data_IF_173393232718
#
_entry.id   IF_173393232718
#
_cell.length_a   1.000
_cell.length_b   1.000
_cell.length_c   1.000
_cell.angle_alpha   90.00
_cell.angle_beta   90.00
_cell.angle_gamma   90.00
#
_symmetry.space_group_name_H-M   'P 1'
#
loop_
_entity.id
_entity.type
_entity.pdbx_description
1 polymer ?
#
# COMPACT_ATOMS: atom_id res chain seq x y z
N UNK A 1 -8.82 -26.29 -3.91
CA UNK A 1 -7.88 -26.41 -2.78
C UNK A 1 -7.88 -25.38 -1.38
N UNK A 2 -7.18 -26.38 -0.24
CA UNK A 2 -8.07 -25.31 0.95
C UNK A 2 -6.76 -24.00 0.88
N UNK A 3 -7.35 -23.26 1.20
CA UNK A 3 -6.28 -21.65 1.48
C UNK A 3 -5.06 -22.14 2.43
N UNK A 4 -5.62 -22.70 3.20
CA UNK A 4 -4.19 -23.28 4.04
C UNK A 4 -3.01 -23.76 3.11
N UNK A 5 -3.07 -24.87 2.57
CA UNK A 5 -2.23 -25.26 1.39
C UNK A 5 -1.46 -24.07 0.31
N UNK A 6 -2.24 -23.28 0.06
CA UNK A 6 -1.86 -21.72 -0.75
C UNK A 6 -1.17 -21.34 0.30
N UNK A 7 -1.14 -20.57 1.40
CA UNK A 7 -0.18 -19.87 2.46
C UNK A 7 0.79 -20.60 2.64
N UNK A 8 0.79 -22.02 2.38
CA UNK A 8 2.32 -23.00 2.66
C UNK A 8 3.02 -22.79 1.62
N UNK A 9 2.07 -22.73 0.33
CA UNK A 9 2.61 -22.78 -1.13
C UNK A 9 3.36 -21.64 -1.10
N UNK A 10 3.25 -20.67 -0.94
CA UNK A 10 3.82 -19.03 -0.18
C UNK A 10 4.95 -18.83 0.74
N UNK A 11 5.53 -19.58 1.03
CA UNK A 11 6.36 -20.07 1.88
C UNK A 11 7.88 -20.96 0.97
N UNK A 12 7.51 -21.10 0.12
CA UNK A 12 8.48 -21.62 -0.92
C UNK A 12 9.52 -21.24 -1.40
N UNK A 13 10.68 -21.10 -1.75
CA UNK A 13 11.49 -20.30 -2.14
C UNK A 13 11.49 -20.39 -3.55
N UNK A 14 10.88 -21.82 -4.09
CA UNK A 14 10.70 -22.38 -5.73
C UNK A 14 9.73 -21.66 -6.64
N UNK A 15 9.17 -20.92 -5.79
CA UNK A 15 7.34 -20.43 -6.24
C UNK A 15 7.58 -19.64 -7.23
N UNK A 16 7.99 -19.48 -8.64
CA UNK A 16 8.07 -17.68 -9.29
C UNK A 16 6.94 -16.93 -8.31
N UNK A 17 8.09 -15.46 -8.55
CA UNK A 17 6.88 -14.10 -7.92
C UNK A 17 5.62 -14.36 -8.24
N UNK A 18 5.82 -14.08 -10.09
CA UNK A 18 4.04 -14.15 -10.70
C UNK A 18 3.24 -15.34 -10.17
N UNK A 19 3.73 -16.28 -9.20
CA UNK A 19 2.78 -17.36 -9.47
C UNK A 19 2.40 -17.12 -7.53
N UNK A 20 3.23 -16.59 -6.92
CA UNK A 20 3.10 -16.11 -5.51
C UNK A 20 2.43 -14.92 -5.71
N UNK A 21 2.11 -13.85 -6.77
CA UNK A 21 1.26 -12.59 -6.62
C UNK A 21 -0.06 -13.02 -7.00
N UNK A 22 -0.74 -14.13 -7.94
CA UNK A 22 -1.69 -15.07 -8.06
C UNK A 22 -2.52 -15.20 -6.71
N UNK A 23 -1.37 -15.80 -6.40
CA UNK A 23 -2.38 -16.33 -4.71
C UNK A 23 -2.37 -15.49 -3.99
N UNK A 24 -1.70 -14.37 -3.79
CA UNK A 24 -1.97 -13.40 -2.92
C UNK A 24 -3.40 -12.70 -3.27
N UNK A 25 -3.04 -12.02 -4.69
CA UNK A 25 -4.44 -11.52 -5.13
C UNK A 25 -6.08 -12.37 -4.61
N UNK A 26 -5.66 -13.84 -5.28
CA UNK A 26 -6.98 -14.57 -4.93
C UNK A 26 -7.47 -14.77 -3.33
N UNK A 27 -6.76 -15.11 -2.55
CA UNK A 27 -6.55 -14.55 -0.80
C UNK A 27 -7.01 -12.95 -0.71
N UNK A 28 -6.47 -11.90 -0.83
CA UNK A 28 -6.81 -10.80 -0.63
C UNK A 28 -8.22 -10.51 -1.14
N UNK A 29 -9.28 -10.80 -2.45
CA UNK A 29 -10.49 -10.97 -2.80
C UNK A 29 -11.33 -11.80 -1.44
N UNK A 30 -10.81 -12.59 -1.03
CA UNK A 30 -11.44 -13.21 -0.48
C UNK A 30 -11.28 -12.61 1.39
N UNK A 31 -10.56 -11.86 1.33
CA UNK A 31 -10.61 -11.24 2.38
C UNK A 31 -9.74 -12.23 3.80
N UNK A 32 -8.46 -13.20 3.45
CA UNK A 32 -8.07 -13.96 3.84
C UNK A 32 -7.32 -13.35 4.93
N UNK A 33 -7.09 -13.25 6.44
CA UNK A 33 -6.58 -12.82 7.11
C UNK A 33 -5.23 -12.72 7.43
N UNK A 34 -4.70 -14.25 6.84
CA UNK A 34 -3.70 -14.93 6.72
C UNK A 34 -2.42 -14.59 6.37
N UNK A 35 -3.00 -13.80 5.19
CA UNK A 35 -2.28 -13.32 4.42
C UNK A 35 -1.89 -11.68 4.58
N UNK A 36 -2.60 -11.02 5.35
CA UNK A 36 -1.92 -9.51 5.26
C UNK A 36 -0.81 -9.46 5.70
N UNK A 37 -0.30 -10.41 7.06
CA UNK A 37 1.15 -10.05 7.35
C UNK A 37 2.18 -10.39 5.80
N UNK A 38 1.71 -11.77 5.44
CA UNK A 38 2.33 -12.19 4.36
C UNK A 38 2.52 -10.82 3.07
N UNK A 39 1.53 -10.09 3.13
CA UNK A 39 1.60 -9.08 1.49
C UNK A 39 2.71 -8.15 2.27
N UNK A 40 2.23 -7.85 3.47
CA UNK A 40 3.55 -6.51 4.30
C UNK A 40 4.82 -7.27 4.08
N UNK A 41 4.99 -8.55 4.04
CA UNK A 41 6.46 -8.60 3.84
C UNK A 41 7.20 -8.74 2.85
N UNK A 42 6.40 -9.10 1.95
CA UNK A 42 6.60 -9.01 0.66
C UNK A 42 6.55 -7.54 0.01
N UNK A 43 6.07 -6.64 0.61
CA UNK A 43 6.53 -5.23 -0.04
C UNK A 43 7.49 -4.94 0.48
N UNK A 44 8.35 -5.29 1.46
CA UNK A 44 9.82 -5.28 2.05
C UNK A 44 10.90 -5.72 1.18
N UNK A 45 10.55 -6.68 0.12
CA UNK A 45 11.81 -8.21 0.00
C UNK A 45 12.06 -7.11 -1.67
N UNK A 46 13.54 -7.62 -1.83
CA UNK A 46 13.47 -7.03 -3.16
C UNK A 46 13.15 -7.94 -4.56
N UNK A 47 12.99 -8.69 -4.06
CA UNK A 47 12.54 -9.96 -5.54
C UNK A 47 10.76 -9.88 -5.69
N UNK A 48 9.97 -8.58 -4.90
CA UNK A 48 9.02 -8.07 -5.27
C UNK A 48 8.89 -6.34 -5.85
N UNK A 49 10.24 -5.73 -5.96
CA UNK A 49 10.32 -4.52 -6.16
C UNK A 49 9.17 -3.94 -7.13
N UNK A 50 9.43 -5.47 -8.12
CA UNK A 50 8.57 -4.39 -9.44
C UNK A 50 7.08 -4.97 -9.17
N UNK A 51 6.67 -5.34 -8.44
CA UNK A 51 5.25 -5.97 -8.12
C UNK A 51 4.92 -5.02 -6.78
N UNK A 52 5.18 -4.42 -6.56
CA UNK A 52 4.77 -3.10 -5.18
C UNK A 52 3.76 -3.05 -5.29
N UNK A 53 3.16 -1.97 -6.39
CA UNK A 53 1.40 -1.78 -6.94
C UNK A 53 0.90 -2.35 -6.34
N UNK A 54 1.04 -4.13 -7.02
CA UNK A 54 0.01 -5.24 -7.17
C UNK A 54 -0.12 -5.65 -5.56
N UNK A 55 0.54 -5.46 -5.03
CA UNK A 55 0.95 -5.67 -3.08
C UNK A 55 0.37 -4.77 -2.71
N UNK A 56 0.13 -3.45 -2.97
CA UNK A 56 -0.77 -2.40 -2.18
C UNK A 56 -2.06 -2.59 -2.43
N UNK A 57 -2.63 -3.35 -3.87
CA UNK A 57 -3.84 -3.07 -4.17
C UNK A 57 -4.32 -4.44 -3.55
N UNK A 58 -3.90 -5.36 -3.16
CA UNK A 58 -4.08 -6.29 -2.49
C UNK A 58 -4.59 -6.20 -0.97
N UNK A 59 -3.41 -5.06 -0.48
CA UNK A 59 -4.02 -4.38 0.83
C UNK A 59 -4.97 -3.55 1.18
N UNK A 60 -5.79 -3.26 -0.31
CA UNK A 60 -6.91 -2.04 -0.17
C UNK A 60 -8.14 -3.41 0.48
N UNK A 61 -7.82 -4.43 0.21
CA UNK A 61 -9.29 -5.38 0.66
C UNK A 61 -8.95 -5.56 2.14
N UNK A 62 -7.88 -4.46 2.97
CA UNK A 62 -7.85 -4.81 4.45
C UNK A 62 -8.49 -3.38 5.14
N UNK A 63 -8.55 -3.60 6.27
CA UNK A 63 -8.63 -1.84 7.19
C UNK A 63 -7.57 -1.29 6.65
N UNK A 64 -7.93 0.17 6.11
CA UNK A 64 -6.49 1.01 5.94
C UNK A 64 -6.21 2.02 6.65
N UNK A 65 -6.78 1.96 8.25
CA UNK A 65 -5.99 2.78 9.13
C UNK A 65 -5.09 2.51 9.59
N UNK A 66 -4.55 0.73 10.24
CA UNK A 66 -3.22 0.56 10.32
C UNK A 66 -2.11 0.55 9.62
N UNK A 67 -2.47 0.97 8.03
CA UNK A 67 -1.78 1.18 7.21
C UNK A 67 -1.36 2.82 6.93
N UNK A 68 -2.29 4.01 7.62
CA UNK A 68 -2.24 5.10 7.42
C UNK A 68 -0.18 5.74 6.93
N UNK A 69 0.49 5.16 8.22
CA UNK A 69 1.63 6.16 8.17
C UNK A 69 2.15 5.57 6.99
N UNK A 70 2.21 3.96 6.48
CA UNK A 70 3.22 3.47 5.61
C UNK A 70 2.44 3.95 4.07
N UNK A 71 0.79 4.24 3.94
CA UNK A 71 0.65 4.79 2.96
C UNK A 71 0.88 6.39 2.58
N UNK A 72 1.15 7.05 3.74
CA UNK A 72 1.55 8.03 3.42
C UNK A 72 3.35 8.27 2.90
N UNK A 73 4.29 7.14 3.46
CA UNK A 73 5.18 7.39 3.31
C UNK A 73 5.25 6.52 1.71
N UNK A 74 4.26 5.38 1.27
CA UNK A 74 4.12 4.70 -0.57
C UNK A 74 3.74 5.90 -1.04
N UNK A 75 2.92 7.29 -0.73
CA UNK A 75 2.27 8.45 -1.53
C UNK A 75 3.43 8.91 -1.74
N UNK A 76 4.21 9.49 -1.31
CA UNK A 76 5.77 10.57 -1.25
C UNK A 76 6.79 9.80 -1.74
N UNK A 77 6.70 8.49 -1.74
CA UNK A 77 8.37 8.23 -2.05
C UNK A 77 8.27 6.92 -3.14
N UNK A 78 6.57 6.30 -3.47
CA UNK A 78 6.46 5.67 -3.92
C UNK A 78 6.73 5.64 -5.82
N UNK A 79 7.04 4.95 -6.41
CA UNK A 79 6.97 4.63 -7.66
C UNK A 79 4.69 5.12 -8.31
N UNK A 80 4.48 6.09 -9.46
CA UNK A 80 3.25 5.98 -9.71
C UNK A 80 2.21 4.95 -9.20
N UNK A 81 2.27 3.50 -9.37
CA UNK A 81 1.28 3.00 -9.41
C UNK A 81 1.39 2.82 -7.56
N UNK A 82 2.28 2.46 -6.77
CA UNK A 82 2.62 2.55 -5.41
C UNK A 82 1.69 4.02 -4.81
N UNK A 83 1.96 4.74 -5.42
CA UNK A 83 1.87 6.35 -4.62
C UNK A 83 -0.06 6.10 -4.95
N UNK A 84 -0.53 5.65 -6.09
CA UNK A 84 -2.24 5.90 -6.37
C UNK A 84 -2.29 4.85 -5.89
N UNK A 85 -1.96 3.91 -5.22
CA UNK A 85 -3.03 2.68 -4.63
C UNK A 85 -2.40 3.35 -2.82
N UNK A 86 -1.43 3.88 -2.20
CA UNK A 86 -1.65 4.35 -1.34
C UNK A 86 -2.73 5.74 -0.94
N UNK A 87 -2.60 6.20 -2.02
CA UNK A 87 -3.89 7.22 -1.97
C UNK A 87 -5.25 6.54 -1.84
N UNK A 88 -5.65 5.29 -2.83
CA UNK A 88 -6.43 4.46 -2.14
C UNK A 88 -6.75 4.07 -0.79
N UNK A 89 -6.00 3.61 -0.75
CA UNK A 89 -5.83 3.24 0.97
C UNK A 89 -6.34 4.27 2.12
N UNK A 90 -5.44 5.69 1.89
CA UNK A 90 -6.23 6.86 2.65
C UNK A 90 -7.34 7.06 2.25
N UNK A 91 -8.15 7.82 1.05
CA UNK A 91 -9.18 7.80 0.69
C UNK A 91 -10.16 6.76 1.42
N UNK A 92 -9.86 5.68 1.64
CA UNK A 92 -10.79 4.38 2.34
C UNK A 92 -11.17 4.48 4.04
N UNK A 93 -10.02 5.27 4.51
CA UNK A 93 -9.90 5.49 5.90
C UNK A 93 -11.34 7.01 6.24
N UNK A 94 -12.02 6.33 7.41
CA UNK A 94 -13.36 7.33 7.13
C UNK A 94 -12.93 8.42 8.37
N UNK A 95 -12.30 7.87 9.47
CA UNK A 95 -12.25 8.32 10.57
C UNK A 95 -9.98 8.10 10.94
N UNK A 96 -9.63 9.61 11.20
CA UNK A 96 -8.25 9.39 12.34
C UNK A 96 -8.15 10.99 12.73
N UNK A 97 -7.43 10.44 13.67
CA UNK A 97 -7.01 11.89 14.40
C UNK A 97 -5.72 11.63 15.88
N UNK A 98 -5.02 12.49 16.27
CA UNK A 98 -4.01 12.45 16.80
C UNK A 98 -2.76 12.93 15.74
N UNK A 99 -1.62 12.67 16.83
CA UNK A 99 -0.36 13.33 16.21
C UNK A 99 0.18 12.95 14.90
N UNK A 100 -0.02 11.55 14.55
CA UNK A 100 0.44 10.89 13.42
C UNK A 100 -0.39 11.72 12.12
N UNK A 101 -1.57 11.83 12.28
CA UNK A 101 -2.24 12.88 11.38
C UNK A 101 -1.88 14.25 11.29
N UNK A 102 -1.20 14.92 12.29
CA UNK A 102 -0.92 16.21 12.43
C UNK A 102 0.50 16.36 11.47
N UNK A 103 1.24 15.20 11.83
CA UNK A 103 2.61 14.94 11.15
C UNK A 103 2.50 14.71 9.60
N UNK A 104 1.56 14.14 9.27
CA UNK A 104 1.31 13.51 7.96
C UNK A 104 1.06 14.76 7.14
N UNK A 105 -0.32 15.43 7.70
CA UNK A 105 -0.32 17.35 7.05
C UNK A 105 0.91 17.90 6.77
N UNK A 106 1.79 18.12 8.07
CA UNK A 106 2.83 18.77 7.77
C UNK A 106 3.83 18.52 6.29
N UNK A 107 4.35 17.02 6.78
CA UNK A 107 4.81 16.13 5.85
C UNK A 107 4.48 16.16 4.20
N UNK A 108 3.36 15.71 4.02
CA UNK A 108 2.46 16.14 2.81
C UNK A 108 2.77 17.39 2.17
N UNK A 109 2.10 18.53 2.40
CA UNK A 109 2.34 19.72 2.83
C UNK A 109 3.86 20.55 2.02
N UNK A 110 4.76 19.65 3.15
CA UNK A 110 6.26 20.29 2.71
C UNK A 110 6.08 19.70 1.35
N UNK A 111 6.44 18.38 0.96
CA UNK A 111 6.39 17.70 -0.53
C UNK A 111 5.77 18.10 -1.53
N UNK A 112 4.20 18.66 -1.01
CA UNK A 112 3.52 19.22 -2.21
C UNK A 112 4.61 20.51 -3.00
N UNK A 113 5.19 20.86 -2.67
CA UNK A 113 5.46 22.39 -2.93
C UNK A 113 6.82 22.17 -3.45
N UNK A 114 7.22 21.04 -3.53
CA UNK A 114 8.75 20.39 -3.75
C UNK A 114 8.46 20.74 -5.56
N UNK A 115 9.06 21.31 -6.29
CA UNK A 115 9.45 22.00 -7.64
C UNK A 115 9.89 20.63 -8.06
N UNK A 116 10.53 19.76 -7.82
CA UNK A 116 11.82 18.76 -8.11
C UNK A 116 10.14 17.55 -8.60
N UNK A 117 9.53 17.04 -7.89
CA UNK A 117 8.01 16.18 -7.96
C UNK A 117 7.70 16.37 -9.38
N UNK A 118 7.54 15.07 -10.08
CA UNK A 118 6.51 15.14 -11.14
C UNK A 118 5.11 15.93 -10.91
N UNK A 119 4.74 16.00 -11.55
CA UNK A 119 3.36 16.76 -11.85
C UNK A 119 2.30 16.35 -11.41
N UNK A 120 2.16 14.91 -11.90
CA UNK A 120 1.23 13.63 -11.08
C UNK A 120 1.05 13.68 -9.58
N UNK A 121 2.24 13.81 -9.37
CA UNK A 121 2.71 13.31 -7.81
C UNK A 121 1.97 14.66 -6.81
N UNK A 122 2.66 16.12 -7.54
CA UNK A 122 2.21 17.06 -6.84
C UNK A 122 0.31 16.97 -6.98
N UNK A 123 0.23 16.81 -7.87
CA UNK A 123 -1.55 16.51 -8.02
C UNK A 123 -2.07 15.88 -7.11
N UNK A 124 -1.70 14.86 -6.87
CA UNK A 124 -2.05 13.25 -5.84
C UNK A 124 -1.73 13.60 -4.34
N UNK A 125 -0.60 14.61 -4.25
CA UNK A 125 -0.31 15.00 -2.94
C UNK A 125 -1.74 16.37 -2.24
N UNK A 126 -1.47 16.69 -3.15
CA UNK A 126 -2.81 18.01 -3.21
C UNK A 126 -3.98 17.43 -3.09
N UNK A 127 -4.51 16.59 -3.65
CA UNK A 127 -5.95 15.49 -3.51
C UNK A 127 -5.93 15.45 -2.13
N UNK A 128 -4.77 14.85 -1.61
CA UNK A 128 -4.83 13.98 0.28
C UNK A 128 -4.86 15.05 0.76
N UNK A 129 -4.12 16.29 0.99
CA UNK A 129 -3.92 17.69 2.09
C UNK A 129 -5.67 18.01 1.94
N UNK A 130 -6.65 18.32 0.25
CA UNK A 130 -7.69 18.44 0.71
C UNK A 130 -8.52 17.60 1.45
N UNK A 131 -8.12 16.14 1.73
CA UNK A 131 -9.06 15.17 2.70
C UNK A 131 -9.24 15.46 4.20
N UNK A 132 -7.95 16.45 4.77
CA UNK A 132 -7.73 16.62 5.74
C UNK A 132 -8.59 18.20 6.19
N UNK A 133 -9.45 18.59 5.57
CA UNK A 133 -10.36 19.57 6.36
C UNK A 133 -11.36 19.02 6.30
#
# INVERSE_FOLDING_TARGET
MSNKFLIQALQEHNLPVWDKLHIVLDLAEKKDNEIYPIILDFIEQPEFKRCKGTLIYALENYPPEPLFEKAIDWLIHGEFEVAHGAFNIINKISKLSGDQVDNAYEIIKTFSTNHQNERWRTELLNDVLDMFE
#
